data_IF_017125804409
#
_entry.id   IF_017125804409
#
_cell.length_a   1.000
_cell.length_b   1.000
_cell.length_c   1.000
_cell.angle_alpha   90.00
_cell.angle_beta   90.00
_cell.angle_gamma   90.00
#
_symmetry.space_group_name_H-M   'P 1'
#
loop_
_entity.id
_entity.type
_entity.pdbx_description
1 polymer ?
#
# COMPACT_ATOMS: atom_id res chain seq x y z
N UNK A 1 41.20 -20.32 13.91
CA UNK A 1 39.50 -20.23 13.81
C UNK A 1 39.46 -18.88 13.71
N UNK A 2 38.71 -18.97 12.52
CA UNK A 2 38.56 -18.01 11.84
C UNK A 2 36.42 -17.15 12.00
N UNK A 3 36.69 -16.02 12.78
CA UNK A 3 35.15 -15.44 13.03
C UNK A 3 34.83 -14.69 11.97
N UNK A 4 33.53 -15.48 11.53
CA UNK A 4 32.54 -14.46 10.78
C UNK A 4 31.19 -13.41 11.16
N UNK A 5 31.49 -12.30 10.68
CA UNK A 5 30.27 -11.43 11.52
C UNK A 5 29.12 -11.61 10.35
N UNK A 6 28.87 -12.53 9.75
CA UNK A 6 27.68 -12.71 9.07
C UNK A 6 26.77 -14.11 9.56
N UNK A 7 27.51 -14.72 10.80
CA UNK A 7 26.84 -15.60 11.18
C UNK A 7 25.53 -15.08 12.04
N UNK A 8 25.10 -14.31 12.52
CA UNK A 8 23.81 -13.87 13.37
C UNK A 8 23.21 -12.77 12.33
N UNK A 9 23.46 -12.63 10.53
CA UNK A 9 22.75 -12.22 9.59
C UNK A 9 22.16 -10.56 9.96
N UNK A 10 23.48 -9.99 10.44
CA UNK A 10 22.73 -8.28 10.91
C UNK A 10 22.79 -7.87 9.38
N UNK A 11 23.42 -8.32 8.35
CA UNK A 11 22.82 -7.26 6.97
C UNK A 11 21.69 -7.64 6.77
N UNK A 12 21.03 -9.00 6.79
CA UNK A 12 19.67 -8.90 6.36
C UNK A 12 18.25 -8.35 7.34
N UNK A 13 18.75 -7.76 8.34
CA UNK A 13 18.20 -6.91 9.21
C UNK A 13 18.21 -5.72 8.93
N UNK A 14 19.08 -4.99 8.87
CA UNK A 14 19.29 -3.73 8.26
C UNK A 14 18.71 -3.79 6.52
N UNK A 15 18.83 -4.84 5.90
CA UNK A 15 18.37 -4.50 4.34
C UNK A 15 16.78 -4.86 4.62
N UNK A 16 16.63 -5.52 5.89
CA UNK A 16 14.45 -5.59 6.21
C UNK A 16 14.22 -4.22 6.79
N UNK A 17 15.17 -3.93 7.32
CA UNK A 17 14.50 -2.55 7.82
C UNK A 17 14.48 -1.30 6.85
N UNK A 18 15.41 -0.98 5.81
CA UNK A 18 15.49 -0.23 4.66
C UNK A 18 14.19 -0.38 3.99
N UNK A 19 13.90 -1.79 3.76
CA UNK A 19 12.65 -2.34 3.13
C UNK A 19 11.66 -1.78 3.47
N UNK A 20 11.28 -2.09 5.39
CA UNK A 20 9.75 -1.87 6.06
C UNK A 20 9.81 -0.54 5.70
N UNK A 21 10.45 0.75 5.90
CA UNK A 21 10.58 2.39 6.01
C UNK A 21 10.22 2.82 4.70
N UNK A 22 10.39 1.49 3.30
CA UNK A 22 10.40 2.41 2.05
C UNK A 22 8.78 1.69 1.84
N UNK A 23 8.17 0.96 2.08
CA UNK A 23 7.07 0.02 2.35
C UNK A 23 5.92 1.15 2.88
N UNK A 24 6.41 1.26 4.26
CA UNK A 24 5.53 2.61 5.33
C UNK A 24 5.41 3.70 4.73
N UNK A 25 6.18 4.45 3.80
CA UNK A 25 6.38 5.38 2.79
C UNK A 25 5.53 5.50 1.70
N UNK A 26 5.32 4.25 1.39
CA UNK A 26 4.38 4.04 0.17
C UNK A 26 2.90 4.01 0.56
N UNK A 27 2.83 3.15 1.87
CA UNK A 27 1.46 3.27 2.07
C UNK A 27 0.83 4.75 2.29
N UNK A 28 1.78 5.73 3.22
CA UNK A 28 1.60 6.61 3.72
C UNK A 28 1.30 7.56 3.08
N UNK A 29 1.91 7.77 1.49
CA UNK A 29 1.49 8.88 0.54
C UNK A 29 0.38 8.32 -0.13
N UNK A 30 -0.29 7.00 -0.37
CA UNK A 30 -1.14 6.49 -0.97
C UNK A 30 -2.55 6.72 0.25
N UNK A 31 -2.38 6.35 1.26
CA UNK A 31 -3.48 7.08 2.07
C UNK A 31 -3.68 8.52 2.28
N UNK A 32 -2.72 9.39 2.06
CA UNK A 32 -2.49 10.71 2.06
C UNK A 32 -3.25 11.14 1.09
N UNK A 33 -3.18 10.43 -0.35
CA UNK A 33 -3.95 10.86 -1.75
C UNK A 33 -5.54 10.40 -1.47
N UNK A 34 -5.47 9.40 -0.73
CA UNK A 34 -7.33 9.08 -0.93
C UNK A 34 -8.08 10.00 0.74
N UNK A 35 -7.31 10.30 1.46
CA UNK A 35 -7.90 11.72 2.21
C UNK A 35 -7.67 13.30 1.00
N UNK A 36 -7.32 13.44 0.06
CA UNK A 36 -7.40 14.37 -0.64
C UNK A 36 -8.49 14.14 -1.64
N UNK A 37 -8.30 12.93 -1.76
CA UNK A 37 -9.46 12.63 -2.66
C UNK A 37 -10.77 13.04 -2.56
N UNK A 38 -11.28 12.54 -0.97
CA UNK A 38 -12.39 12.79 -0.78
C UNK A 38 -12.72 14.36 0.32
N UNK A 39 -11.80 14.79 0.13
CA UNK A 39 -12.01 16.15 0.32
C UNK A 39 -12.29 17.14 -0.55
N UNK A 40 -13.20 17.58 -0.91
CA UNK A 40 -13.85 18.44 -1.80
C UNK A 40 -13.50 19.94 -1.82
N UNK A 41 -13.09 20.41 -0.77
CA UNK A 41 -12.37 21.29 -0.90
C UNK A 41 -10.88 21.25 -1.60
N UNK A 42 -10.52 20.02 -1.64
CA UNK A 42 -9.03 20.03 -2.35
C UNK A 42 -9.00 19.08 -3.55
N UNK A 43 -10.11 18.21 -3.55
CA UNK A 43 -9.99 17.70 -5.31
C UNK A 43 -11.48 18.52 -6.33
N UNK A 44 -11.99 18.99 -5.25
CA UNK A 44 -12.99 19.79 -6.32
C UNK A 44 -14.09 18.44 -6.57
N UNK A 45 -14.49 17.38 -6.56
CA UNK A 45 -15.22 16.37 -6.32
C UNK A 45 -16.29 16.28 -5.19
N UNK A 46 -17.12 15.66 -5.37
CA UNK A 46 -18.03 15.29 -4.32
C UNK A 46 -17.62 14.85 -2.86
N UNK A 47 -17.91 15.36 -2.12
CA UNK A 47 -17.70 14.86 -0.39
C UNK A 47 -17.87 13.42 -0.33
N UNK A 48 -16.45 12.75 0.41
CA UNK A 48 -16.39 11.04 0.58
C UNK A 48 -16.78 11.00 -0.98
N UNK A 49 -16.30 11.31 -2.04
CA UNK A 49 -17.15 10.56 -3.59
C UNK A 49 -18.45 10.04 -3.90
N UNK A 50 -19.35 10.90 -2.84
CA UNK A 50 -20.71 10.13 -3.30
C UNK A 50 -21.72 11.61 -3.88
N UNK A 51 -22.92 11.21 -4.64
CA UNK A 51 -23.24 12.06 -4.95
C UNK A 51 -24.49 12.49 -3.84
N UNK A 52 -24.89 12.12 -2.85
CA UNK A 52 -25.59 11.98 -1.48
C UNK A 52 -24.94 12.30 -0.37
N UNK A 53 -24.39 13.43 -0.14
CA UNK A 53 -23.14 13.26 1.13
C UNK A 53 -23.98 13.75 2.49
N UNK A 54 -24.22 13.00 3.05
CA UNK A 54 -25.01 13.22 4.31
C UNK A 54 -26.19 11.73 4.53
N UNK A 55 -26.57 11.71 3.33
CA UNK A 55 -27.30 9.61 3.36
C UNK A 55 -26.49 9.14 3.05
N UNK A 56 -24.88 9.16 2.23
CA UNK A 56 -24.52 8.06 1.87
C UNK A 56 -22.76 8.29 2.42
N UNK A 57 -22.52 7.69 3.29
CA UNK A 57 -20.80 7.99 4.05
C UNK A 57 -19.85 7.72 2.70
N UNK A 58 -19.95 7.24 1.62
CA UNK A 58 -19.07 7.02 0.36
C UNK A 58 -18.02 6.33 0.77
N UNK A 59 -16.76 6.91 0.46
CA UNK A 59 -15.73 6.29 0.71
C UNK A 59 -14.89 6.63 2.25
N UNK A 60 -15.73 7.40 2.98
CA UNK A 60 -15.43 7.82 4.06
C UNK A 60 -14.78 6.54 5.31
N UNK A 61 -15.71 5.45 5.12
CA UNK A 61 -15.00 3.86 6.06
C UNK A 61 -13.54 3.43 5.35
N UNK A 62 -13.75 3.60 3.97
CA UNK A 62 -12.78 3.07 3.14
C UNK A 62 -11.30 3.45 3.52
N UNK A 63 -11.44 5.48 3.59
CA UNK A 63 -10.13 5.77 3.90
C UNK A 63 -10.01 5.45 5.97
N UNK A 64 -10.38 5.73 6.56
CA UNK A 64 -10.62 5.28 8.15
C UNK A 64 -9.63 3.51 7.81
N UNK A 65 -10.29 2.67 7.16
CA UNK A 65 -9.54 1.45 7.09
C UNK A 65 -8.10 1.56 6.12
N UNK A 66 -7.74 2.52 5.75
CA UNK A 66 -6.24 3.14 4.82
C UNK A 66 -5.56 3.84 6.18
N UNK A 67 -5.79 4.33 6.29
CA UNK A 67 -5.66 5.29 7.71
C UNK A 67 -4.75 4.26 8.72
N UNK A 68 -5.94 3.15 9.15
CA UNK A 68 -5.25 2.01 10.23
C UNK A 68 -4.27 1.03 9.66
N UNK A 69 -4.22 0.98 8.46
CA UNK A 69 -3.38 -0.29 8.00
C UNK A 69 -1.98 1.03 7.51
N UNK A 70 -1.94 1.78 7.26
CA UNK A 70 -0.85 2.75 7.49
C UNK A 70 -0.16 2.77 8.79
N UNK A 71 -1.29 3.03 9.92
CA UNK A 71 -0.85 3.54 11.17
C UNK A 71 0.18 2.28 11.38
N UNK A 72 -0.49 1.00 11.04
CA UNK A 72 0.36 -0.23 11.52
C UNK A 72 1.45 -0.42 10.70
N UNK A 73 1.39 -0.30 9.72
CA UNK A 73 2.93 -0.56 8.75
C UNK A 73 3.77 1.17 9.27
N UNK A 74 3.87 1.89 9.75
CA UNK A 74 4.27 2.97 10.93
C UNK A 74 5.09 2.21 11.92
N UNK A 75 3.96 1.39 13.00
CA UNK A 75 3.98 0.94 13.96
C UNK A 75 5.46 -0.30 13.61
N UNK A 76 5.21 -1.04 12.84
CA UNK A 76 5.48 -2.13 12.08
C UNK A 76 7.52 -1.85 11.33
N UNK A 77 7.36 -0.43 10.77
CA UNK A 77 8.43 -0.22 10.20
C UNK A 77 9.73 0.42 11.76
N UNK A 78 9.05 0.34 12.78
CA UNK A 78 10.76 0.21 13.84
C UNK A 78 11.86 -0.46 13.86
N UNK A 79 12.88 0.23 13.34
CA UNK A 79 13.73 -1.08 13.27
C UNK A 79 14.24 -1.97 14.26
N UNK A 80 14.96 -2.97 13.55
CA UNK A 80 14.61 -4.50 14.59
C UNK A 80 16.42 -4.86 14.36
N UNK A 81 17.36 -3.83 13.36
CA UNK A 81 18.62 -3.85 13.96
C UNK A 81 19.21 -2.85 14.59
N UNK A 82 18.44 -2.19 15.01
CA UNK A 82 18.73 -1.63 16.97
C UNK A 82 19.22 -2.17 17.69
N UNK A 83 18.71 -3.46 17.51
CA UNK A 83 18.52 -4.37 19.09
C UNK A 83 19.57 -5.31 18.83
N UNK A 84 20.03 -5.98 20.09
CA UNK A 84 20.96 -7.01 19.96
C UNK A 84 20.96 -7.35 21.59
N UNK A 85 20.51 -9.09 21.27
CA UNK A 85 21.03 -9.52 23.09
C UNK A 85 22.03 -10.12 23.28
N UNK A 86 22.94 -10.64 23.76
CA UNK A 86 23.66 -11.39 24.24
C UNK A 86 22.86 -12.62 24.58
N UNK A 87 23.23 -13.85 24.09
CA UNK A 87 22.90 -15.06 24.42
C UNK A 87 23.86 -16.52 24.84
N UNK A 88 23.26 -17.55 25.29
CA UNK A 88 24.20 -18.67 25.05
C UNK A 88 25.47 -18.46 26.19
N UNK A 89 25.18 -18.04 27.41
CA UNK A 89 26.01 -17.01 28.69
C UNK A 89 26.75 -16.25 28.14
N UNK A 90 26.96 -15.40 27.12
CA UNK A 90 27.61 -14.46 26.48
C UNK A 90 28.56 -14.87 25.47
N UNK A 91 27.93 -15.98 24.80
CA UNK A 91 29.41 -16.85 24.01
C UNK A 91 28.63 -16.49 22.91
N UNK A 92 27.28 -16.02 22.49
CA UNK A 92 26.85 -14.96 21.58
C UNK A 92 26.53 -13.59 22.04
N UNK A 93 27.29 -12.65 21.64
CA UNK A 93 27.83 -11.32 21.96
C UNK A 93 26.75 -10.43 21.53
N UNK A 94 26.76 -10.75 19.89
CA UNK A 94 25.84 -10.05 19.33
C UNK A 94 24.50 -10.56 18.40
N UNK A 95 23.52 -11.14 18.53
CA UNK A 95 22.44 -11.40 18.11
C UNK A 95 21.32 -10.30 18.04
N UNK A 96 21.30 -10.65 15.87
CA UNK A 96 20.51 -9.77 15.72
C UNK A 96 19.15 -9.96 15.23
N UNK A 97 17.96 -9.41 15.29
CA UNK A 97 17.05 -9.56 14.94
C UNK A 97 16.62 -9.43 13.82
N UNK A 98 17.04 -10.29 12.85
CA UNK A 98 16.76 -10.53 11.29
C UNK A 98 15.74 -11.63 10.84
N UNK A 99 15.53 -12.54 11.88
CA UNK A 99 14.16 -13.16 11.78
C UNK A 99 13.03 -12.03 11.85
N UNK A 100 12.55 -11.49 12.95
CA UNK A 100 11.23 -10.84 12.85
C UNK A 100 11.28 -9.72 11.92
N UNK A 101 12.77 -9.31 11.98
CA UNK A 101 12.61 -7.49 10.68
C UNK A 101 12.13 -8.59 9.15
N UNK A 102 12.89 -9.91 8.98
CA UNK A 102 12.10 -10.28 7.45
C UNK A 102 10.56 -10.66 7.56
N UNK A 103 10.09 -11.76 8.97
CA UNK A 103 9.25 -11.77 8.87
C UNK A 103 7.71 -10.71 9.06
N UNK A 104 8.04 -9.66 9.67
CA UNK A 104 7.10 -8.25 9.34
C UNK A 104 6.52 -7.55 7.95
N UNK A 105 7.98 -8.06 7.05
CA UNK A 105 7.64 -7.67 5.86
C UNK A 105 6.21 -8.08 5.28
N UNK A 106 5.87 -9.34 5.28
CA UNK A 106 4.73 -9.84 4.55
C UNK A 106 3.83 -9.41 5.09
N UNK A 107 3.28 -8.78 6.51
CA UNK A 107 2.18 -8.11 6.89
C UNK A 107 2.14 -6.65 6.44
N UNK A 108 3.45 -5.90 6.55
CA UNK A 108 3.85 -4.83 5.75
C UNK A 108 2.91 -4.54 4.45
N UNK A 109 3.33 -5.33 3.73
CA UNK A 109 3.54 -5.71 2.13
C UNK A 109 1.96 -5.97 2.09
N UNK A 110 1.24 -6.46 2.29
CA UNK A 110 -0.30 -6.88 2.56
C UNK A 110 -0.99 -5.46 2.96
N UNK A 111 -0.39 -5.08 4.05
CA UNK A 111 -1.37 -3.67 4.75
C UNK A 111 -1.15 -2.46 3.41
N UNK A 112 -0.39 -2.65 2.91
CA UNK A 112 0.16 -1.61 1.24
C UNK A 112 -0.31 -1.92 0.30
N UNK A 113 -0.91 -2.71 -0.05
CA UNK A 113 -1.75 -3.59 -0.94
C UNK A 113 -2.58 -3.40 -1.14
N UNK A 114 -3.33 -3.32 0.36
CA UNK A 114 -4.89 -2.97 0.69
C UNK A 114 -5.07 -1.52 0.67
N UNK A 115 -4.00 -0.63 1.23
CA UNK A 115 -4.17 0.72 0.71
C UNK A 115 -4.04 1.18 -0.68
N UNK A 116 -3.23 0.58 -1.44
CA UNK A 116 -3.24 0.99 -2.82
C UNK A 116 -4.42 0.51 -3.96
N UNK A 117 -5.14 -0.57 -3.40
CA UNK A 117 -6.09 -0.97 -3.94
C UNK A 117 -7.43 0.31 -3.32
N UNK A 118 -7.71 1.14 -2.30
CA UNK A 118 -8.50 1.40 -1.75
C UNK A 118 -8.35 2.61 -2.55
N UNK A 119 -6.96 3.50 -2.42
CA UNK A 119 -6.75 4.17 -3.65
C UNK A 119 -7.25 4.15 -5.27
N UNK A 120 -6.90 3.36 -5.55
CA UNK A 120 -7.52 2.41 -6.54
C UNK A 120 -8.76 2.65 -6.85
N UNK A 121 -9.70 2.44 -6.13
CA UNK A 121 -11.24 2.54 -5.82
C UNK A 121 -11.50 4.00 -6.08
N UNK A 122 -10.47 4.70 -5.01
CA UNK A 122 -11.07 5.87 -4.83
C UNK A 122 -10.64 6.99 -5.99
N UNK A 123 -9.82 6.77 -6.50
CA UNK A 123 -9.68 7.46 -7.63
C UNK A 123 -10.35 7.48 -9.21
N UNK A 124 -10.48 6.01 -8.87
CA UNK A 124 -11.25 5.41 -10.20
C UNK A 124 -13.15 5.92 -9.79
N UNK A 125 -14.16 6.10 -8.51
CA UNK A 125 -14.83 6.56 -8.61
C UNK A 125 -14.64 8.29 -8.61
N UNK A 126 -13.51 9.52 -8.43
CA UNK A 126 -13.00 10.37 -8.52
C UNK A 126 -13.45 10.46 -10.11
N UNK A 127 -12.55 9.90 -10.87
CA UNK A 127 -13.03 10.10 -12.60
C UNK A 127 -13.86 10.48 -13.35
N UNK A 128 -14.89 9.34 -12.71
CA UNK A 128 -16.28 9.04 -13.00
C UNK A 128 -17.31 10.33 -12.80
N UNK A 129 -16.94 10.95 -11.47
CA UNK A 129 -17.66 12.52 -11.52
C UNK A 129 -17.56 13.53 -12.11
N UNK A 130 -16.01 13.13 -13.08
CA UNK A 130 -15.63 13.97 -14.01
C UNK A 130 -15.95 13.67 -15.62
N UNK A 131 -16.66 12.75 -15.63
CA UNK A 131 -17.29 12.57 -17.27
C UNK A 131 -17.85 13.71 -17.95
N UNK A 132 -17.97 13.53 -19.05
CA UNK A 132 -17.45 12.60 -20.10
C UNK A 132 -15.87 13.24 -20.67
N UNK A 133 -15.05 13.87 -19.77
CA UNK A 133 -13.70 14.15 -19.29
C UNK A 133 -13.01 12.62 -19.23
N UNK A 134 -12.08 12.85 -20.66
CA UNK A 134 -11.00 11.46 -20.53
C UNK A 134 -9.90 11.54 -20.02
N UNK A 135 -9.29 10.67 -19.50
CA UNK A 135 -7.57 10.74 -19.14
C UNK A 135 -6.74 9.89 -20.53
N UNK A 136 -5.51 9.62 -19.52
CA UNK A 136 -4.51 8.95 -20.81
C UNK A 136 -5.31 7.41 -21.16
N UNK A 137 -4.98 6.96 -22.15
CA UNK A 137 -5.43 5.61 -22.38
C UNK A 137 -4.77 4.48 -21.73
N UNK A 138 -3.94 4.68 -21.16
CA UNK A 138 -3.24 3.88 -19.80
C UNK A 138 -4.40 4.00 -18.44
N UNK A 139 -4.37 5.17 -18.09
CA UNK A 139 -5.41 5.05 -17.07
C UNK A 139 -6.85 4.76 -17.28
N UNK A 140 -7.35 4.72 -18.90
CA UNK A 140 -8.58 4.60 -19.07
C UNK A 140 -8.75 3.06 -19.05
N UNK A 141 -7.27 2.12 -19.60
CA UNK A 141 -7.20 0.87 -19.44
C UNK A 141 -7.21 0.53 -18.03
N UNK A 142 -6.80 0.88 -17.27
CA UNK A 142 -6.82 0.70 -15.79
C UNK A 142 -7.84 0.75 -15.19
N UNK A 143 -9.19 1.98 -15.21
CA UNK A 143 -10.23 1.91 -14.91
C UNK A 143 -11.02 0.90 -15.49
N UNK A 144 -10.54 0.45 -16.62
CA UNK A 144 -11.89 -0.53 -17.48
C UNK A 144 -11.49 -1.93 -16.88
N UNK A 145 -10.46 -2.13 -16.58
CA UNK A 145 -9.65 -3.58 -15.44
C UNK A 145 -10.79 -3.50 -15.03
N UNK A 146 -10.20 -2.65 -13.43
CA UNK A 146 -11.14 -2.72 -11.98
C UNK A 146 -12.39 -2.57 -12.45
N UNK A 147 -13.05 -2.15 -13.41
CA UNK A 147 -14.88 -1.83 -13.39
C UNK A 147 -15.22 -3.01 -14.24
N UNK A 148 -14.23 -3.83 -14.69
CA UNK A 148 -14.82 -5.01 -14.92
C UNK A 148 -15.53 -6.21 -13.62
N UNK A 149 -14.67 -6.01 -12.30
CA UNK A 149 -14.99 -6.59 -11.53
C UNK A 149 -15.82 -5.85 -9.96
N UNK A 150 -15.80 -4.21 -10.21
CA UNK A 150 -16.37 -3.58 -8.93
C UNK A 150 -16.69 -2.27 -10.20
N UNK A 151 -18.04 -2.23 -9.52
CA UNK A 151 -19.16 -1.17 -10.18
C UNK A 151 -18.86 -0.14 -9.43
N UNK A 152 -19.48 1.05 -10.36
CA UNK A 152 -19.37 2.36 -9.64
C UNK A 152 -20.26 2.23 -8.15
N UNK A 153 -20.05 2.65 -7.55
CA UNK A 153 -20.49 3.29 -6.04
C UNK A 153 -21.76 4.43 -6.15
N UNK A 154 -22.81 4.05 -6.89
CA UNK A 154 -23.55 5.14 -6.52
C UNK A 154 -24.54 5.23 -5.29
N UNK A 155 -24.30 3.60 -4.36
CA UNK A 155 -25.33 4.28 -3.11
C UNK A 155 -23.95 3.26 -2.06
N UNK A 156 -23.85 3.94 -0.59
CA UNK A 156 -23.65 3.05 0.28
C UNK A 156 -23.60 1.66 0.19
N UNK A 157 -22.47 0.59 0.35
CA UNK A 157 -22.38 -0.68 0.18
C UNK A 157 -21.32 -1.33 1.47
N UNK A 158 -21.42 -2.92 1.35
CA UNK A 158 -20.21 -3.43 2.10
C UNK A 158 -18.99 -3.67 0.96
N UNK A 159 -18.02 -2.78 0.96
CA UNK A 159 -16.43 -2.19 0.53
C UNK A 159 -15.88 -3.03 0.38
N UNK A 160 -15.87 -4.42 1.31
CA UNK A 160 -14.85 -5.58 2.01
C UNK A 160 -14.77 -6.29 0.29
N UNK A 161 -15.71 -6.73 0.23
CA UNK A 161 -15.54 -7.74 -1.38
C UNK A 161 -14.91 -6.88 -2.24
N UNK A 162 -14.75 -4.92 -2.46
CA UNK A 162 -14.50 -4.63 -3.67
C UNK A 162 -13.02 -4.38 -3.37
N UNK A 163 -12.42 -3.84 -2.22
CA UNK A 163 -11.67 -3.98 -1.55
C UNK A 163 -10.53 -5.31 -1.93
N UNK A 164 -11.20 -6.04 -1.69
CA UNK A 164 -10.70 -7.81 -1.71
C UNK A 164 -10.52 -8.18 -3.48
N UNK A 165 -11.71 -7.65 -3.96
CA UNK A 165 -11.39 -8.23 -5.67
C UNK A 165 -10.39 -6.96 -6.54
N UNK A 166 -10.00 -5.38 -5.53
CA UNK A 166 -9.16 -5.01 -6.08
C UNK A 166 -7.69 -5.09 -5.69
N UNK A 167 -7.28 -6.01 -4.67
CA UNK A 167 -6.22 -5.80 -4.13
C UNK A 167 -5.96 -7.54 -4.66
N UNK A 168 -6.71 -8.60 -5.45
CA UNK A 168 -6.43 -9.31 -6.08
C UNK A 168 -5.88 -8.87 -7.50
N UNK A 169 -6.35 -7.78 -8.13
CA UNK A 169 -5.61 -7.08 -9.10
C UNK A 169 -4.57 -6.46 -9.13
N UNK A 170 -4.34 -5.98 -7.85
CA UNK A 170 -2.35 -5.34 -7.55
C UNK A 170 -1.66 -6.17 -7.52
N UNK A 171 -2.34 -7.47 -6.95
CA UNK A 171 -1.25 -8.23 -6.41
C UNK A 171 -1.18 -9.74 -8.43
N UNK A 172 -2.03 -9.16 -9.16
CA UNK A 172 -1.72 -9.95 -10.31
C UNK A 172 -0.80 -9.77 -11.16
N UNK A 173 -0.37 -8.47 -11.06
CA UNK A 173 0.61 -7.72 -12.14
C UNK A 173 -0.04 -7.21 -13.37
N UNK A 174 -1.19 -7.52 -13.51
CA UNK A 174 -2.09 -6.46 -15.05
C UNK A 174 -1.67 -5.36 -15.08
N UNK A 175 -1.38 -4.58 -13.87
CA UNK A 175 -1.42 -2.77 -14.17
C UNK A 175 -0.12 -2.54 -14.62
N UNK A 176 1.15 -3.65 -14.76
CA UNK A 176 2.80 -3.45 -15.09
C UNK A 176 2.67 -2.88 -16.51
N UNK A 177 1.34 -4.43 -16.96
CA UNK A 177 1.62 -4.51 -18.56
C UNK A 177 0.90 -3.24 -19.15
N UNK A 178 0.25 -2.22 -18.73
CA UNK A 178 0.01 -0.94 -19.24
C UNK A 178 1.25 -0.22 -19.29
N UNK A 179 1.91 0.16 -18.71
CA UNK A 179 3.69 0.71 -18.64
C UNK A 179 4.84 -0.31 -18.98
N UNK A 180 4.87 -0.61 -20.27
CA UNK A 180 5.59 -1.63 -20.79
C UNK A 180 6.99 -1.35 -21.16
N UNK A 181 7.29 0.20 -20.73
CA UNK A 181 8.39 1.16 -20.72
C UNK A 181 8.68 1.44 -19.59
N UNK A 182 8.33 1.16 -17.84
CA UNK A 182 8.44 0.87 -16.92
C UNK A 182 9.69 -0.09 -16.48
N UNK A 183 10.55 -0.64 -17.15
CA UNK A 183 11.57 -1.95 -16.78
C UNK A 183 12.51 -0.88 -16.11
N UNK A 184 12.34 -0.36 -14.76
CA UNK A 184 13.63 -0.52 -13.89
C UNK A 184 14.48 -1.24 -13.52
N UNK A 185 14.24 -2.43 -14.07
CA UNK A 185 15.30 -3.86 -13.70
C UNK A 185 16.02 -3.85 -14.72
N UNK A 186 15.90 -3.54 -16.03
CA UNK A 186 16.64 -3.80 -17.01
C UNK A 186 17.57 -2.81 -17.20
N UNK A 187 17.70 -1.71 -16.76
CA UNK A 187 18.84 -0.29 -16.43
C UNK A 187 19.47 0.21 -15.26
N UNK A 188 19.81 -1.57 -14.77
CA UNK A 188 20.40 -1.42 -13.46
C UNK A 188 21.42 -2.18 -13.65
N UNK A 189 21.89 -2.55 -15.16
CA UNK A 189 23.65 -3.25 -15.42
C UNK A 189 24.25 -2.28 -16.10
#
# INVERSE_FOLDING_TARGET
MLSGGNFHAEPVALAADGLALAIAEVGAIAERRIAMLIDSNVSQLPPFLTKDAGLNSGFMIAHVTAASLASENKSLAHPASVDSLPTSANQEDHVSMATFAARRLQSMVRNTAYILSIEWLAAAQGIEFLRPLQSSDALENAMTILRRHVSFMDQDRWLSPDIEAASTLVHSGQLSELMPNFNLIEKIH
#
